data_IF_992245257707
#
_entry.id   IF_992245257707
#
_cell.length_a   1.000
_cell.length_b   1.000
_cell.length_c   1.000
_cell.angle_alpha   90.00
_cell.angle_beta   90.00
_cell.angle_gamma   90.00
#
_symmetry.space_group_name_H-M   'P 1'
#
loop_
_entity.id
_entity.type
_entity.pdbx_description
1 polymer ?
#
# COMPACT_ATOMS: atom_id res chain seq x y z
N UNK A 1 -51.94 -15.69 -34.47
CA UNK A 1 -51.63 -15.49 -32.69
C UNK A 1 -50.37 -15.91 -32.50
N UNK A 2 -50.08 -17.22 -32.17
CA UNK A 2 -48.43 -17.73 -32.27
C UNK A 2 -47.37 -17.01 -32.71
N UNK A 3 -47.56 -16.82 -33.80
CA UNK A 3 -46.09 -16.12 -34.44
C UNK A 3 -45.79 -14.57 -33.89
N UNK A 4 -47.14 -14.23 -33.14
CA UNK A 4 -47.02 -12.68 -32.84
C UNK A 4 -46.27 -13.00 -31.29
N UNK A 5 -46.85 -13.60 -30.61
CA UNK A 5 -46.03 -14.01 -29.21
C UNK A 5 -44.47 -14.56 -29.47
N UNK A 6 -44.21 -15.25 -30.45
CA UNK A 6 -42.93 -15.60 -30.64
C UNK A 6 -41.93 -14.28 -30.60
N UNK A 7 -42.65 -13.19 -31.20
CA UNK A 7 -41.58 -12.13 -32.30
C UNK A 7 -41.51 -11.46 -30.94
N UNK A 8 -42.19 -11.34 -29.66
CA UNK A 8 -42.46 -10.13 -28.73
C UNK A 8 -41.55 -10.74 -27.77
N UNK A 9 -41.57 -12.34 -27.85
CA UNK A 9 -40.53 -13.00 -26.72
C UNK A 9 -38.97 -12.65 -27.15
N UNK A 10 -38.84 -12.76 -28.46
CA UNK A 10 -37.51 -12.42 -29.07
C UNK A 10 -37.13 -10.69 -28.76
N UNK A 11 -38.04 -10.31 -28.85
CA UNK A 11 -37.70 -8.47 -28.59
C UNK A 11 -36.95 -8.21 -27.00
N UNK A 12 -37.87 -8.78 -25.98
CA UNK A 12 -37.80 -8.92 -24.90
C UNK A 12 -36.47 -9.47 -24.38
N UNK A 13 -36.14 -10.46 -25.31
CA UNK A 13 -34.60 -11.29 -24.33
C UNK A 13 -33.17 -10.51 -25.04
N UNK A 14 -33.32 -9.50 -26.49
CA UNK A 14 -32.57 -9.05 -26.87
C UNK A 14 -32.13 -7.73 -26.39
N UNK A 15 -32.88 -7.04 -25.65
CA UNK A 15 -32.98 -6.00 -24.46
C UNK A 15 -32.37 -6.39 -22.83
N UNK A 16 -32.31 -7.55 -22.85
CA UNK A 16 -31.65 -7.93 -21.61
C UNK A 16 -30.14 -8.02 -21.61
N UNK A 17 -29.11 -7.95 -22.79
CA UNK A 17 -27.88 -7.87 -23.31
C UNK A 17 -27.36 -7.23 -23.04
N UNK A 18 -27.85 -6.04 -22.83
CA UNK A 18 -27.19 -4.48 -23.29
C UNK A 18 -26.87 -3.70 -22.12
N UNK A 19 -26.99 -4.49 -20.78
CA UNK A 19 -26.67 -4.53 -19.05
C UNK A 19 -25.45 -3.86 -18.81
N UNK A 20 -24.21 -4.25 -20.19
CA UNK A 20 -22.60 -4.39 -19.36
C UNK A 20 -22.84 -2.35 -18.53
N UNK A 21 -22.74 -2.36 -18.02
CA UNK A 21 -22.19 -1.16 -17.13
C UNK A 21 -20.28 -1.43 -17.35
N UNK A 22 -20.41 -0.75 -18.01
CA UNK A 22 -18.65 -0.47 -18.42
C UNK A 22 -18.75 0.42 -17.19
N UNK A 23 -18.11 0.15 -15.95
CA UNK A 23 -17.53 1.66 -15.18
C UNK A 23 -16.27 1.68 -15.73
N UNK A 24 -16.62 2.87 -16.12
CA UNK A 24 -15.20 3.67 -16.77
C UNK A 24 -14.27 3.82 -15.74
N UNK A 25 -13.06 3.05 -16.12
CA UNK A 25 -12.25 3.92 -14.93
C UNK A 25 -11.63 4.47 -14.72
N UNK A 26 -11.63 5.34 -13.93
CA UNK A 26 -11.48 6.60 -13.25
C UNK A 26 -10.33 6.88 -13.15
N UNK A 27 -9.34 7.72 -13.86
CA UNK A 27 -8.11 7.63 -14.68
C UNK A 27 -7.98 8.62 -13.29
N UNK A 28 -6.55 8.24 -12.93
CA UNK A 28 -6.10 9.31 -11.80
C UNK A 28 -5.08 9.90 -12.18
N UNK A 29 -5.14 11.56 -11.92
CA UNK A 29 -4.89 12.98 -12.85
C UNK A 29 -4.40 13.26 -11.51
N UNK A 30 -4.06 13.25 -10.13
CA UNK A 30 -3.70 14.09 -9.04
C UNK A 30 -2.09 13.60 -8.36
N UNK A 31 -1.09 13.80 -9.73
CA UNK A 31 -0.31 13.33 -9.47
C UNK A 31 1.11 14.49 -8.94
N UNK A 32 1.27 14.10 -7.51
CA UNK A 32 2.43 14.66 -7.14
C UNK A 32 4.02 15.01 -7.39
N UNK A 33 4.33 13.66 -7.51
CA UNK A 33 5.54 13.25 -7.44
C UNK A 33 6.33 13.08 -9.17
N UNK A 34 5.41 13.68 -9.85
CA UNK A 34 6.20 14.04 -11.33
C UNK A 34 7.96 14.26 -11.65
N UNK A 35 8.14 14.79 -10.85
CA UNK A 35 9.54 15.45 -10.54
C UNK A 35 10.26 14.57 -10.28
N UNK A 36 10.06 13.73 -9.25
CA UNK A 36 10.98 12.58 -8.79
C UNK A 36 11.33 11.34 -10.02
N UNK A 37 12.55 10.33 -9.13
CA UNK A 37 12.77 9.41 -10.35
C UNK A 37 11.84 8.65 -10.70
N UNK A 38 12.34 7.96 -11.68
CA UNK A 38 10.76 6.92 -12.02
C UNK A 38 11.25 5.66 -10.53
N UNK A 39 10.19 5.02 -9.85
CA UNK A 39 10.07 4.48 -8.76
C UNK A 39 10.80 2.52 -9.43
N UNK A 40 10.17 2.37 -10.83
CA UNK A 40 10.46 1.23 -11.04
C UNK A 40 10.26 1.69 -12.95
N UNK A 41 10.96 0.39 -13.59
CA UNK A 41 10.97 0.33 -15.00
C UNK A 41 10.73 -1.04 -15.15
N UNK A 42 9.59 -1.64 -15.73
CA UNK A 42 9.67 -3.11 -16.32
C UNK A 42 8.92 -2.89 -17.52
N UNK A 43 9.86 -2.78 -18.31
CA UNK A 43 9.52 -3.29 -20.07
C UNK A 43 8.25 -1.71 -20.51
N UNK A 44 7.05 -2.74 -21.35
CA UNK A 44 6.63 -1.52 -21.35
C UNK A 44 5.33 -1.29 -20.68
N UNK A 45 5.44 -1.19 -19.42
CA UNK A 45 4.41 -1.23 -18.36
C UNK A 45 4.44 0.33 -18.08
N UNK A 46 2.77 0.45 -17.85
CA UNK A 46 2.98 2.25 -16.83
C UNK A 46 3.05 2.33 -15.90
N UNK A 47 4.20 2.57 -15.18
CA UNK A 47 4.43 3.10 -14.20
C UNK A 47 3.96 4.16 -12.82
N UNK A 48 3.59 5.13 -13.97
CA UNK A 48 3.16 6.22 -13.07
C UNK A 48 2.61 6.32 -11.75
N UNK A 49 1.54 5.48 -12.13
CA UNK A 49 1.06 5.51 -10.62
C UNK A 49 1.78 4.67 -9.25
N UNK A 50 2.05 3.52 -9.82
CA UNK A 50 3.22 2.94 -8.81
C UNK A 50 4.42 3.34 -8.22
N UNK A 51 4.58 4.74 -9.10
CA UNK A 51 5.79 6.06 -8.96
C UNK A 51 5.12 6.64 -7.82
N UNK A 52 4.04 7.42 -8.27
CA UNK A 52 2.95 8.16 -6.76
C UNK A 52 2.70 7.31 -5.81
N UNK A 53 2.33 6.31 -6.11
CA UNK A 53 2.47 4.83 -5.06
C UNK A 53 3.20 5.08 -3.97
N UNK A 54 4.39 4.85 -4.14
CA UNK A 54 5.90 4.86 -3.54
C UNK A 54 6.20 6.33 -2.55
N UNK A 55 6.26 7.10 -3.37
CA UNK A 55 6.69 8.28 -2.84
C UNK A 55 5.67 9.26 -2.03
N UNK A 56 4.11 8.85 -2.32
CA UNK A 56 3.19 8.96 -1.36
C UNK A 56 3.30 8.14 0.06
N UNK A 57 3.44 6.99 -0.33
CA UNK A 57 3.46 6.19 0.85
C UNK A 57 5.15 6.12 1.46
N UNK A 58 6.15 6.70 1.13
CA UNK A 58 6.76 7.31 1.99
C UNK A 58 6.94 8.87 2.73
N UNK A 59 6.40 9.64 1.93
CA UNK A 59 6.21 10.92 2.99
C UNK A 59 5.66 10.50 4.20
N UNK A 60 4.44 10.10 3.46
CA UNK A 60 3.83 9.05 5.08
C UNK A 60 3.99 8.59 6.45
N UNK A 61 4.90 7.60 5.85
CA UNK A 61 5.78 7.14 6.58
C UNK A 61 6.64 7.52 7.60
N UNK A 62 7.60 8.39 7.00
CA UNK A 62 8.38 9.61 7.55
C UNK A 62 7.46 10.49 8.21
N UNK A 63 6.43 11.18 7.71
CA UNK A 63 6.13 11.93 8.62
C UNK A 63 5.28 11.65 10.05
N UNK A 64 4.88 10.06 9.47
CA UNK A 64 4.25 9.26 11.09
C UNK A 64 5.64 8.94 11.99
N UNK A 65 6.31 8.12 11.18
CA UNK A 65 7.62 7.40 12.30
C UNK A 65 8.91 8.69 12.82
N UNK A 66 9.05 9.50 11.81
CA UNK A 66 10.27 10.52 11.83
C UNK A 66 9.93 11.75 11.46
N UNK A 67 9.10 12.08 11.81
CA UNK A 67 9.06 13.53 10.96
C UNK A 67 10.18 14.83 11.60
N UNK A 68 10.59 14.58 12.51
CA UNK A 68 11.83 15.62 12.98
C UNK A 68 13.26 15.27 12.19
N UNK A 69 13.82 13.99 12.06
CA UNK A 69 14.78 13.46 11.22
C UNK A 69 14.55 13.02 10.02
N UNK A 70 13.48 12.86 9.76
CA UNK A 70 12.89 12.58 8.12
C UNK A 70 14.12 11.04 7.80
N UNK A 71 14.61 10.52 8.91
CA UNK A 71 15.29 9.09 8.38
C UNK A 71 14.53 7.91 7.64
N UNK A 72 14.28 7.76 6.65
CA UNK A 72 13.53 6.84 5.60
C UNK A 72 13.88 5.61 6.08
N UNK A 73 15.04 4.91 6.24
CA UNK A 73 15.56 3.65 6.80
C UNK A 73 14.85 3.33 7.98
N UNK A 74 14.64 4.29 8.85
CA UNK A 74 13.79 4.18 10.41
C UNK A 74 12.35 3.83 10.12
N UNK A 75 11.68 5.00 9.46
CA UNK A 75 10.60 5.15 9.18
C UNK A 75 10.18 3.42 8.40
N UNK A 76 10.59 2.90 7.26
CA UNK A 76 10.15 1.13 6.65
C UNK A 76 10.91 0.26 7.54
N UNK A 77 11.88 0.64 8.96
CA UNK A 77 12.10 -1.29 9.79
C UNK A 77 10.63 -0.66 10.54
N UNK A 78 10.12 0.30 11.27
CA UNK A 78 9.18 0.54 11.62
C UNK A 78 7.39 0.03 11.13
N UNK A 79 7.60 0.57 9.81
CA UNK A 79 6.51 -0.14 9.68
C UNK A 79 6.53 -1.79 9.22
N UNK A 80 7.64 -2.00 8.70
CA UNK A 80 7.52 -3.51 8.63
C UNK A 80 7.37 -4.38 9.81
N UNK A 81 8.28 -3.38 10.80
CA UNK A 81 8.03 -4.68 12.28
C UNK A 81 6.51 -4.16 12.38
N UNK A 82 6.12 -3.24 12.76
CA UNK A 82 4.11 -3.68 13.06
C UNK A 82 3.50 -3.89 12.28
N UNK A 83 3.66 -3.92 11.18
CA UNK A 83 2.86 -4.76 10.16
C UNK A 83 2.97 -6.27 10.04
N UNK A 84 3.92 -6.93 10.08
CA UNK A 84 4.87 -8.25 10.77
C UNK A 84 4.06 -8.81 11.96
N UNK A 85 3.92 -7.56 12.96
CA UNK A 85 3.43 -8.00 14.28
C UNK A 85 1.80 -7.69 14.21
N UNK A 86 0.91 -7.41 13.46
CA UNK A 86 -0.21 -7.34 13.13
C UNK A 86 -0.53 -5.96 14.05
N UNK A 87 0.66 -4.92 14.50
CA UNK A 87 0.42 -3.97 15.12
C UNK A 87 -0.11 -2.32 14.50
N UNK A 88 0.74 -2.49 12.79
CA UNK A 88 0.31 -1.27 12.70
C UNK A 88 -1.53 -0.97 12.50
N UNK A 89 -1.73 0.33 12.45
CA UNK A 89 -2.87 0.83 12.53
C UNK A 89 -2.62 2.21 11.24
N UNK A 90 -2.82 1.39 10.01
CA UNK A 90 -2.97 1.90 8.65
C UNK A 90 -3.58 3.50 8.49
N UNK A 91 -4.81 3.29 9.12
CA UNK A 91 -5.30 4.32 9.05
C UNK A 91 -4.68 6.03 10.32
N UNK A 92 -3.56 5.17 10.86
CA UNK A 92 -2.75 6.78 11.61
C UNK A 92 -2.03 7.03 10.79
N UNK A 93 -1.71 6.64 9.73
CA UNK A 93 -0.19 6.55 8.97
C UNK A 93 -0.70 7.41 7.46
N UNK A 94 -1.82 7.03 7.07
CA UNK A 94 -2.12 6.90 5.20
C UNK A 94 -2.46 8.84 5.80
N UNK A 95 -1.79 9.33 4.58
CA UNK A 95 -2.85 10.45 4.24
C UNK A 95 -4.07 10.61 3.43
N UNK A 96 -4.52 11.55 3.25
CA UNK A 96 -5.68 11.54 2.25
C UNK A 96 -5.44 11.38 0.32
N UNK A 97 -3.84 12.34 0.52
CA UNK A 97 -3.40 12.21 -0.96
C UNK A 97 -2.93 10.52 -1.09
N UNK A 98 -2.83 9.99 -0.34
CA UNK A 98 -2.47 8.56 -0.69
C UNK A 98 -3.86 7.12 -0.55
N UNK A 99 -4.80 7.82 -0.07
CA UNK A 99 -5.84 7.04 -0.01
C UNK A 99 -6.05 7.15 -1.68
N UNK A 100 -6.60 8.48 -1.70
CA UNK A 100 -6.46 8.76 -3.21
C UNK A 100 -6.01 7.69 -4.32
N UNK A 101 -4.50 7.32 -4.29
CA UNK A 101 -3.42 6.84 -4.96
C UNK A 101 -4.11 5.14 -4.55
N UNK A 102 -4.36 5.00 -3.29
CA UNK A 102 -5.05 3.76 -2.93
C UNK A 102 -6.44 3.10 -3.63
N UNK A 103 -7.10 4.44 -3.82
CA UNK A 103 -8.66 4.39 -4.61
C UNK A 103 -7.90 3.99 -6.36
N UNK A 104 -7.31 4.51 -6.50
CA UNK A 104 -6.96 4.47 -8.20
C UNK A 104 -5.86 2.64 -8.41
N UNK A 105 -5.17 2.34 -7.42
CA UNK A 105 -4.38 1.10 -7.41
C UNK A 105 -5.90 -0.08 -7.33
N UNK A 106 -6.47 0.35 -6.47
CA UNK A 106 -7.79 -1.01 -6.44
C UNK A 106 -8.07 -1.40 -7.56
N UNK A 107 -8.01 -0.37 -9.23
CA UNK A 107 -9.01 -0.71 -10.20
C UNK A 107 -7.64 -1.64 -11.00
N UNK A 108 -6.71 -2.27 -10.65
CA UNK A 108 -5.77 -2.90 -11.09
C UNK A 108 -5.76 -4.39 -10.52
N UNK A 109 -7.02 -5.23 -11.73
CA UNK A 109 -7.86 -7.02 -10.92
C UNK A 109 -6.01 -7.28 -10.96
N UNK A 110 -5.07 -6.97 -11.78
CA UNK A 110 -3.70 -8.00 -12.03
C UNK A 110 -3.53 -7.63 -10.62
N UNK A 111 -3.00 -6.55 -10.02
CA UNK A 111 -1.97 -6.53 -8.96
C UNK A 111 -2.49 -6.86 -7.83
N UNK A 112 -3.95 -7.18 -7.65
CA UNK A 112 -4.82 -7.44 -6.26
C UNK A 112 -5.02 -9.13 -6.26
N UNK A 113 -4.83 -9.79 -5.12
CA UNK A 113 -5.70 -10.66 -5.10
C UNK A 113 -6.63 -11.37 -4.14
N UNK A 114 -7.70 -10.33 -4.24
CA UNK A 114 -8.79 -10.37 -3.07
C UNK A 114 -8.96 -11.34 -1.85
N UNK A 115 -9.45 -12.41 -3.04
CA UNK A 115 -9.61 -13.79 -2.25
C UNK A 115 -8.76 -14.66 -1.96
N UNK A 116 -7.00 -14.01 -1.41
CA UNK A 116 -6.48 -15.00 -1.07
C UNK A 116 -6.22 -14.80 0.69
N UNK A 117 -6.15 -15.48 1.20
CA UNK A 117 -6.01 -15.44 2.61
C UNK A 117 -4.41 -15.43 2.99
N UNK A 118 -3.63 -15.47 2.04
CA UNK A 118 -2.00 -15.22 2.51
C UNK A 118 -2.15 -13.96 2.30
N UNK A 119 -2.02 -12.94 1.49
CA UNK A 119 -2.12 -11.30 1.16
C UNK A 119 -2.81 -11.00 -0.18
N UNK A 120 -3.34 -9.50 0.15
CA UNK A 120 -3.83 -9.06 -0.87
C UNK A 120 -3.25 -8.51 -2.15
N UNK A 121 -2.01 -8.22 -1.81
CA UNK A 121 -1.18 -8.00 -2.80
C UNK A 121 -1.08 -9.43 -3.63
N UNK A 122 -1.49 -9.44 -4.99
CA UNK A 122 -1.54 -10.67 -5.93
C UNK A 122 0.15 -10.86 -5.96
N UNK A 123 0.78 -11.69 -5.76
CA UNK A 123 2.32 -12.16 -5.61
C UNK A 123 2.54 -12.87 -6.82
N UNK A 124 1.31 -13.58 -8.12
CA UNK A 124 2.05 -13.76 -9.90
C UNK A 124 1.92 -12.39 -10.61
N UNK A 125 1.43 -10.96 -9.92
CA UNK A 125 1.22 -9.98 -11.32
C UNK A 125 2.65 -9.62 -11.82
N UNK A 126 2.34 -8.98 -12.78
CA UNK A 126 3.49 -8.75 -13.23
C UNK A 126 4.10 -7.44 -13.01
N UNK A 127 3.28 -6.45 -11.59
CA UNK A 127 4.42 -6.04 -11.44
C UNK A 127 5.12 -6.44 -10.04
N UNK A 128 4.88 -7.91 -9.41
CA UNK A 128 5.46 -8.66 -8.22
C UNK A 128 7.05 -9.13 -9.42
N UNK A 129 6.32 -9.66 -10.22
CA UNK A 129 7.06 -9.99 -11.29
C UNK A 129 8.96 -9.55 -11.90
N UNK A 130 7.97 -8.26 -12.03
CA UNK A 130 9.07 -7.05 -12.20
C UNK A 130 10.06 -7.00 -10.79
N UNK A 131 9.50 -6.89 -9.94
CA UNK A 131 10.15 -6.38 -8.51
C UNK A 131 10.89 -6.88 -8.15
N UNK A 132 10.56 -8.94 -8.56
CA UNK A 132 11.07 -9.77 -8.41
C UNK A 132 13.06 -9.61 -8.92
N UNK A 133 12.73 -9.37 -9.95
CA UNK A 133 13.67 -9.31 -10.98
C UNK A 133 14.49 -8.30 -10.80
N UNK A 134 14.30 -7.54 -10.47
CA UNK A 134 14.87 -6.04 -10.56
C UNK A 134 15.01 -5.98 -8.90
N UNK A 135 14.91 -6.80 -8.02
CA UNK A 135 15.87 -6.40 -6.87
C UNK A 135 17.01 -6.54 -6.83
N UNK A 136 18.25 -5.42 -6.11
CA UNK A 136 19.16 -4.83 -6.08
C UNK A 136 20.37 -6.51 -5.69
N UNK A 137 19.95 -6.48 -4.20
CA UNK A 137 20.63 -7.16 -2.89
C UNK A 137 20.44 -8.76 -3.61
N UNK A 138 21.25 -9.75 -4.40
CA UNK A 138 21.33 -10.88 -5.14
C UNK A 138 20.68 -11.72 -3.90
N UNK A 139 21.27 -11.70 -2.26
CA UNK A 139 21.18 -12.69 -1.55
C UNK A 139 19.60 -12.53 -1.42
N UNK A 140 19.04 -11.18 -1.27
CA UNK A 140 17.08 -11.17 -0.69
C UNK A 140 16.37 -11.44 -2.06
N UNK A 141 16.90 -11.35 -3.51
CA UNK A 141 16.46 -11.77 -4.41
C UNK A 141 16.43 -13.34 -4.65
N UNK A 142 17.50 -13.65 -4.11
CA UNK A 142 17.42 -15.03 -4.22
C UNK A 142 15.99 -15.76 -3.19
N UNK A 143 16.34 -14.74 -2.30
CA UNK A 143 15.49 -15.65 -1.32
C UNK A 143 14.09 -14.72 -1.73
N UNK A 144 13.33 -13.98 -1.63
CA UNK A 144 12.37 -13.80 -2.76
C UNK A 144 11.49 -14.52 -4.03
N UNK A 145 12.58 -14.55 -4.62
CA UNK A 145 12.30 -15.52 -6.10
C UNK A 145 12.31 -17.29 -5.43
N UNK A 146 12.83 -17.91 -4.68
CA UNK A 146 12.64 -19.19 -4.22
C UNK A 146 11.23 -19.17 -3.44
N UNK A 147 11.15 -18.46 -2.55
CA UNK A 147 9.22 -17.82 -1.67
C UNK A 147 8.71 -18.30 -2.69
N UNK A 148 8.55 -17.23 -3.64
CA UNK A 148 7.31 -17.18 -4.63
C UNK A 148 7.61 -18.51 -5.49
N UNK A 149 8.21 -18.92 -5.72
CA UNK A 149 8.73 -20.11 -7.15
C UNK A 149 7.71 -21.18 -5.86
N UNK A 150 8.11 -21.50 -5.00
CA UNK A 150 7.42 -22.35 -3.72
C UNK A 150 6.02 -22.16 -3.52
N UNK A 151 5.51 -21.35 -4.45
CA UNK A 151 4.28 -20.49 -3.12
C UNK A 151 4.49 -20.36 -1.54
N UNK A 152 5.43 -19.76 -1.12
CA UNK A 152 5.90 -20.14 0.30
C UNK A 152 6.06 -18.36 0.60
N UNK A 153 5.75 -17.27 -0.44
CA UNK A 153 6.11 -16.26 -0.12
C UNK A 153 4.76 -15.49 0.98
N UNK A 154 4.88 -15.23 2.28
CA UNK A 154 4.58 -14.61 3.21
C UNK A 154 4.45 -13.16 3.41
N UNK A 155 4.06 -12.13 3.99
CA UNK A 155 4.52 -11.33 4.60
C UNK A 155 5.28 -11.06 5.63
N UNK A 156 4.99 -12.29 6.37
CA UNK A 156 5.83 -12.40 8.03
C UNK A 156 7.45 -13.37 7.19
N UNK A 157 7.24 -13.96 6.78
CA UNK A 157 8.62 -14.84 5.85
C UNK A 157 9.44 -13.97 5.38
N UNK A 158 8.75 -12.81 4.48
CA UNK A 158 9.59 -12.14 3.60
C UNK A 158 9.81 -10.62 4.38
N UNK A 159 9.42 -10.14 5.35
CA UNK A 159 9.51 -9.27 5.77
C UNK A 159 10.94 -8.78 6.91
N UNK A 160 11.35 -10.15 7.57
CA UNK A 160 12.32 -9.87 8.44
C UNK A 160 13.80 -9.82 7.57
N UNK A 161 13.79 -10.38 6.33
CA UNK A 161 14.67 -10.33 5.40
C UNK A 161 14.83 -8.87 4.66
N UNK A 162 13.27 -8.22 4.57
CA UNK A 162 13.44 -6.72 4.10
C UNK A 162 13.95 -5.82 5.08
N UNK A 163 13.53 -6.25 6.15
CA UNK A 163 14.14 -5.03 7.65
C UNK A 163 15.48 -5.61 7.45
N UNK A 164 16.05 -6.27 7.47
CA UNK A 164 17.53 -6.33 7.88
C UNK A 164 18.18 -5.61 6.67
N UNK A 165 17.63 -5.61 6.13
CA UNK A 165 18.00 -4.58 4.17
C UNK A 165 17.26 -3.17 4.12
N UNK A 166 16.43 -2.40 5.20
CA UNK A 166 15.96 -1.41 5.15
C UNK A 166 16.26 -0.26 4.91
N UNK A 167 18.41 -0.09 5.03
CA UNK A 167 18.92 0.86 4.43
C UNK A 167 18.86 0.74 2.98
N UNK A 168 18.94 -0.05 2.45
CA UNK A 168 19.12 -0.69 0.77
C UNK A 168 18.29 0.16 -0.03
N UNK A 169 16.48 -0.25 0.90
CA UNK A 169 15.38 0.28 -0.04
C UNK A 169 15.18 2.46 -0.57
N UNK A 170 16.09 2.62 0.11
CA UNK A 170 16.45 3.98 -0.19
C UNK A 170 17.03 4.11 -1.57
N UNK A 171 17.24 3.01 -2.07
CA UNK A 171 18.42 3.25 -3.07
C UNK A 171 17.61 1.88 -3.92
N UNK A 172 17.05 1.16 -3.44
CA UNK A 172 16.52 -0.07 -4.42
C UNK A 172 14.38 0.35 -4.66
N UNK A 173 14.10 1.26 -5.46
CA UNK A 173 13.34 1.46 -5.46
C UNK A 173 12.19 0.02 -6.07
N UNK A 174 12.44 -0.79 -6.60
CA UNK A 174 12.12 -2.22 -7.04
C UNK A 174 11.14 -2.85 -5.24
N UNK A 175 12.07 -2.97 -4.39
CA UNK A 175 11.60 -3.48 -3.44
C UNK A 175 11.01 -2.41 -2.98
N UNK A 176 11.30 -1.03 -2.37
CA UNK A 176 10.78 -0.78 -1.95
C UNK A 176 9.18 -0.12 -2.23
N UNK A 177 8.94 -0.50 -3.14
CA UNK A 177 7.53 -0.29 -4.26
C UNK A 177 6.96 -1.47 -3.80
N UNK A 178 7.36 -2.96 -3.79
CA UNK A 178 7.04 -4.03 -3.32
C UNK A 178 6.51 -3.92 -1.39
N UNK A 179 7.55 -2.77 -0.69
CA UNK A 179 7.10 -2.73 0.77
C UNK A 179 5.66 -1.72 0.86
N UNK A 180 5.94 -0.87 -0.15
CA UNK A 180 4.38 -0.16 0.08
C UNK A 180 3.02 -0.68 -0.21
N UNK A 181 2.99 -1.56 -1.43
CA UNK A 181 2.05 -2.23 -2.01
C UNK A 181 1.78 -3.53 -0.74
N UNK A 182 2.85 -4.04 -0.07
CA UNK A 182 2.25 -5.43 0.66
C UNK A 182 1.92 -4.94 2.19
N UNK A 183 2.80 -3.75 2.43
CA UNK A 183 2.58 -3.66 4.31
C UNK A 183 1.85 -2.48 4.28
N UNK A 184 1.51 -1.77 3.04
CA UNK A 184 0.70 -0.48 3.28
C UNK A 184 -0.61 -0.37 2.49
N UNK A 185 -0.43 -0.52 1.18
CA UNK A 185 -1.62 -0.08 0.58
C UNK A 185 -2.43 -1.46 0.77
N UNK A 186 -1.66 -3.16 0.82
CA UNK A 186 -2.59 -3.79 1.13
C UNK A 186 -3.63 -4.24 2.48
N UNK A 187 -3.27 -3.10 3.14
CA UNK A 187 -3.54 -3.71 4.79
C UNK A 187 -5.23 -2.09 4.46
N UNK A 188 -5.25 -1.23 3.58
CA UNK A 188 -6.72 -0.71 3.53
C UNK A 188 -7.62 -1.87 3.03
N UNK A 189 -7.58 -2.80 2.17
CA UNK A 189 -8.69 -3.51 2.11
C UNK A 189 -8.82 -4.32 3.21
N UNK A 190 -8.51 -4.39 4.33
CA UNK A 190 -9.18 -4.54 5.77
C UNK A 190 -9.56 -3.70 6.55
N UNK A 191 -9.87 -2.45 6.47
CA UNK A 191 -10.27 -1.26 7.03
C UNK A 191 -11.19 -0.87 6.56
N UNK A 192 -12.33 -0.16 7.10
CA UNK A 192 -13.39 0.83 6.38
C UNK A 192 -12.49 1.95 5.85
N UNK A 193 -12.26 2.57 5.39
CA UNK A 193 -11.82 3.64 4.96
C UNK A 193 -12.35 5.34 4.54
N UNK A 194 -13.33 5.12 4.93
CA UNK A 194 -14.64 6.18 5.25
C UNK A 194 -14.50 6.64 6.48
N UNK A 195 -13.71 5.57 7.19
CA UNK A 195 -13.99 6.16 8.66
C UNK A 195 -12.33 6.85 9.04
N UNK A 196 -11.51 7.23 8.33
CA UNK A 196 -10.68 7.55 8.14
C UNK A 196 -10.76 8.94 8.81
N UNK A 197 -9.88 9.91 9.92
CA UNK A 197 -9.83 10.94 9.92
C UNK A 197 -8.58 11.78 10.10
N UNK A 198 -8.66 12.68 9.08
CA UNK A 198 -7.27 12.97 8.01
C UNK A 198 -7.39 14.55 9.62
N UNK A 199 -8.33 15.08 9.93
CA UNK A 199 -8.12 16.03 10.52
C UNK A 199 -7.35 16.16 11.92
N UNK A 200 -6.80 14.78 12.52
CA UNK A 200 -6.13 14.59 13.43
C UNK A 200 -5.02 15.66 13.79
N UNK A 201 -4.21 15.99 14.69
CA UNK A 201 -3.25 16.85 14.95
C UNK A 201 -2.00 16.02 14.34
N UNK A 202 -1.26 16.25 13.97
CA UNK A 202 0.14 14.87 14.06
C UNK A 202 0.66 14.92 16.02
N UNK A 203 0.57 13.53 15.22
CA UNK A 203 1.02 12.52 17.25
C UNK A 203 1.65 13.56 17.72
N UNK A 204 1.98 14.20 18.85
CA UNK A 204 2.61 15.00 19.56
C UNK A 204 4.16 14.09 19.74
N UNK A 205 4.33 14.49 19.44
CA UNK A 205 6.43 13.90 19.50
C UNK A 205 5.93 13.43 21.22
N UNK A 206 6.14 12.60 22.12
CA UNK A 206 6.06 12.04 22.96
C UNK A 206 7.34 12.28 23.50
N UNK A 207 8.27 13.06 23.39
CA UNK A 207 9.92 12.96 24.23
C UNK A 207 10.05 11.98 25.21
N UNK A 208 10.34 11.02 25.25
CA UNK A 208 10.69 10.06 26.10
C UNK A 208 11.78 10.09 26.92
N UNK A 209 12.30 11.34 26.93
CA UNK A 209 13.63 11.90 27.52
C UNK A 209 13.23 12.87 28.59
N UNK A 210 11.62 13.19 28.62
CA UNK A 210 11.33 14.14 29.42
C UNK A 210 11.03 13.15 30.61
N UNK A 211 11.93 13.95 32.11
CA UNK A 211 11.42 13.40 33.41
C UNK A 211 9.75 13.63 33.50
N UNK A 212 9.04 12.76 33.97
CA UNK A 212 8.32 12.97 34.69
C UNK A 212 8.17 14.31 35.79
N UNK A 213 7.64 15.48 35.82
CA UNK A 213 7.43 16.38 36.38
C UNK A 213 6.93 15.75 38.15
N UNK A 214 8.05 16.06 39.06
CA UNK A 214 7.18 15.60 39.97
C UNK A 214 6.18 16.15 40.80
N UNK A 215 4.75 15.72 40.69
CA UNK A 215 3.86 16.54 40.98
C UNK A 215 4.34 17.27 42.12
N UNK A 216 3.87 18.38 42.09
CA UNK A 216 4.24 19.90 43.69
C UNK A 216 3.53 19.64 44.70
N UNK A 217 3.68 19.34 45.79
CA UNK A 217 2.63 19.21 46.95
C UNK A 217 1.35 20.41 46.80
N UNK A 218 0.72 20.12 46.54
CA UNK A 218 -0.66 21.31 47.06
C UNK A 218 -0.18 22.12 48.53
N UNK A 219 0.89 22.73 49.27
CA UNK A 219 0.23 23.42 50.42
C UNK A 219 -0.86 24.45 50.66
N UNK A 220 -2.00 23.46 50.71
CA UNK A 220 -3.41 24.57 51.43
C UNK A 220 -3.28 24.91 52.82
N UNK A 221 -2.62 26.72 52.91
CA UNK A 221 -2.65 27.04 54.17
C UNK A 221 -3.63 27.15 54.75
N UNK A 222 -4.17 26.87 55.89
CA UNK A 222 -5.32 27.19 56.66
C UNK A 222 -5.80 28.71 56.53
#
# INVERSE_FOLDING_TARGET
>A
MKTQFFKLLLITMAISLASCKTEKKVEFTDFKYTDKPDAMTCGDMDTKLLKEALYSFEDDIINHYDSQNRNTSRAYTRLITESTINRLKVEDVISEHSLKVFEALKQDEDLWGLNSSVSKLNYNSQVVDCIADNIKNERLKSTFNALKQTNSLTPKLIGEPIKSSSVQLINDKHLATFVALQYYYAKLFDIDVSTINFDKPEASNIDFNQKPQAAQPNTQNN
#
